data_IF_186393895036
#
_entry.id   IF_186393895036
#
_cell.length_a   1.000
_cell.length_b   1.000
_cell.length_c   1.000
_cell.angle_alpha   90.00
_cell.angle_beta   90.00
_cell.angle_gamma   90.00
#
_symmetry.space_group_name_H-M   'P 1'
#
loop_
_entity.id
_entity.type
_entity.pdbx_description
1 polymer ?
#
# COMPACT_ATOMS: atom_id res chain seq x y z
N UNK A 1 -13.47 -15.55 1.69
CA UNK A 1 -14.52 -14.54 1.78
C UNK A 1 -13.78 -13.67 2.94
N UNK A 2 -13.39 -12.98 2.86
CA UNK A 2 -13.00 -12.07 3.43
C UNK A 2 -12.49 -10.43 1.97
N UNK A 3 -13.28 -9.57 2.71
CA UNK A 3 -13.24 -8.12 1.57
C UNK A 3 -14.24 -7.05 2.03
N UNK A 4 -15.34 -7.78 2.62
CA UNK A 4 -16.44 -6.69 3.35
C UNK A 4 -15.55 -5.36 3.69
N UNK A 5 -14.52 -5.51 4.96
CA UNK A 5 -13.56 -4.03 5.52
C UNK A 5 -13.12 -3.29 4.15
N UNK A 6 -12.56 -3.85 3.16
CA UNK A 6 -11.42 -3.17 1.91
C UNK A 6 -12.77 -2.29 0.93
N UNK A 7 -13.87 -2.78 0.78
CA UNK A 7 -14.88 -3.06 0.08
C UNK A 7 -15.33 -1.42 0.33
N UNK A 8 -16.03 -1.05 1.95
CA UNK A 8 -16.24 -0.24 2.94
C UNK A 8 -15.10 0.62 2.19
N UNK A 9 -14.46 0.31 2.94
CA UNK A 9 -13.42 1.63 2.85
C UNK A 9 -13.20 2.40 1.13
N UNK A 10 -13.35 1.73 0.49
CA UNK A 10 -13.10 2.03 -0.82
C UNK A 10 -14.79 2.75 -1.25
N UNK A 11 -15.92 2.41 -1.29
CA UNK A 11 -17.09 2.75 -1.03
C UNK A 11 -17.19 4.12 -0.41
N UNK A 12 -16.71 4.33 0.87
CA UNK A 12 -16.66 5.54 1.72
C UNK A 12 -15.73 6.31 0.83
N UNK A 13 -14.51 6.15 0.30
CA UNK A 13 -13.46 7.01 -0.19
C UNK A 13 -14.06 7.42 -1.62
N UNK A 14 -14.72 6.55 -1.93
CA UNK A 14 -15.62 7.45 -3.31
C UNK A 14 -16.36 8.35 -2.80
N UNK A 15 -17.60 7.92 -2.09
CA UNK A 15 -18.65 8.76 -1.47
C UNK A 15 -17.59 10.35 -1.20
N UNK A 16 -16.86 10.38 -0.39
CA UNK A 16 -15.86 11.64 -0.01
C UNK A 16 -15.83 12.18 -1.32
N UNK A 17 -15.05 11.41 -2.49
CA UNK A 17 -13.91 12.72 -3.53
C UNK A 17 -15.21 12.95 -4.43
N UNK A 18 -16.00 12.11 -4.21
CA UNK A 18 -17.13 12.15 -5.75
C UNK A 18 -17.32 13.67 -6.07
N UNK A 19 -16.99 14.36 -7.78
CA UNK A 19 -17.63 15.76 -7.32
C UNK A 19 -16.68 16.76 -6.74
N UNK A 20 -15.56 16.40 -6.20
CA UNK A 20 -14.35 16.92 -5.48
C UNK A 20 -12.96 17.22 -6.64
N UNK A 21 -12.15 18.61 -6.40
CA UNK A 21 -11.11 18.16 -6.75
C UNK A 21 -10.44 17.68 -5.64
N UNK A 22 -9.24 16.81 -5.79
CA UNK A 22 -8.46 16.32 -5.03
C UNK A 22 -7.22 15.85 -5.27
N UNK A 23 -5.96 15.88 -4.30
CA UNK A 23 -4.72 15.99 -4.74
C UNK A 23 -4.36 14.88 -3.47
N UNK A 24 -3.34 13.76 -3.88
CA UNK A 24 -2.86 12.34 -2.48
C UNK A 24 -1.38 12.73 -2.57
N UNK A 25 -1.07 12.51 -1.47
CA UNK A 25 0.66 12.70 -1.20
C UNK A 25 0.89 11.54 -0.04
N UNK A 26 1.46 10.25 -0.16
CA UNK A 26 1.83 9.32 0.08
C UNK A 26 3.06 9.66 0.94
N UNK A 27 3.41 9.02 2.07
CA UNK A 27 4.97 9.53 2.57
C UNK A 27 5.44 7.76 3.12
N UNK A 28 6.20 7.15 1.95
CA UNK A 28 6.44 5.74 2.02
C UNK A 28 7.54 5.66 3.51
N UNK A 29 7.39 5.69 4.47
CA UNK A 29 8.66 5.70 5.20
C UNK A 29 8.27 4.93 6.64
N UNK A 30 9.31 4.88 7.23
CA UNK A 30 9.27 3.87 8.59
C UNK A 30 7.70 2.49 8.48
N UNK A 31 8.22 1.74 7.20
CA UNK A 31 6.80 0.82 6.81
C UNK A 31 7.28 0.17 7.45
N UNK A 32 5.79 0.10 8.68
CA UNK A 32 5.85 -1.28 9.85
C UNK A 32 5.01 -2.22 9.32
N UNK A 33 5.77 -3.41 10.11
CA UNK A 33 4.70 -4.49 9.88
C UNK A 33 3.59 -4.93 10.35
N UNK A 34 3.24 -4.06 11.80
CA UNK A 34 2.08 -4.24 12.21
C UNK A 34 1.40 -2.60 12.25
N UNK A 35 -0.41 -3.09 12.07
CA UNK A 35 -0.86 -1.98 12.19
C UNK A 35 -0.07 -0.83 13.16
N UNK A 36 0.15 0.05 12.88
CA UNK A 36 0.36 1.68 13.88
C UNK A 36 -0.72 1.60 14.92
N UNK A 37 -1.69 1.27 15.02
CA UNK A 37 -2.78 1.60 15.81
C UNK A 37 -2.37 0.66 17.09
N UNK A 38 -1.73 -0.72 16.65
CA UNK A 38 -0.79 -1.38 18.32
C UNK A 38 0.10 -0.41 18.82
N UNK A 39 -0.27 -0.58 20.22
CA UNK A 39 1.00 0.08 21.36
C UNK A 39 2.45 -0.60 21.25
N UNK A 40 2.48 -1.10 20.51
CA UNK A 40 3.87 -1.63 19.96
C UNK A 40 4.30 -1.67 18.28
N UNK A 41 5.71 -1.56 17.94
CA UNK A 41 5.72 -1.90 16.41
C UNK A 41 6.96 -2.54 16.33
N UNK A 42 7.37 -3.37 14.85
CA UNK A 42 8.50 -3.52 15.50
C UNK A 42 9.53 -3.17 14.13
N UNK A 43 11.06 -3.22 13.76
CA UNK A 43 11.47 -2.63 12.74
C UNK A 43 10.85 -2.75 11.82
N UNK A 44 10.80 -1.52 10.77
CA UNK A 44 10.73 -1.29 9.52
C UNK A 44 11.00 -2.52 8.45
N UNK A 45 10.01 -2.78 7.74
CA UNK A 45 10.54 -3.86 6.93
C UNK A 45 11.24 -3.53 5.47
N UNK A 46 10.94 -2.61 5.28
CA UNK A 46 11.95 -1.67 4.19
C UNK A 46 12.52 -0.34 4.66
N UNK A 47 13.50 0.36 4.32
CA UNK A 47 14.26 1.94 4.23
C UNK A 47 12.84 2.39 3.88
N UNK A 48 13.28 4.12 3.99
CA UNK A 48 12.26 4.63 3.82
C UNK A 48 12.74 5.01 2.44
N UNK A 49 11.53 5.15 1.48
CA UNK A 49 11.23 5.64 0.00
C UNK A 49 11.18 6.79 -0.35
N UNK A 50 10.59 7.53 0.79
CA UNK A 50 10.28 9.27 0.33
C UNK A 50 8.75 9.14 0.12
N UNK A 51 8.49 9.94 -0.59
CA UNK A 51 6.88 10.50 -1.31
C UNK A 51 6.84 10.39 -2.21
N UNK A 52 5.65 9.76 -3.05
CA UNK A 52 4.76 9.91 -3.87
C UNK A 52 3.48 10.63 -4.07
N UNK A 53 3.14 11.80 -5.36
CA UNK A 53 1.83 11.91 -5.29
C UNK A 53 1.20 12.10 -6.83
N UNK A 54 -0.12 12.25 -6.53
CA UNK A 54 -0.97 10.95 -7.87
C UNK A 54 -2.18 12.79 -7.63
N UNK A 55 -2.81 12.34 -8.71
CA UNK A 55 -4.45 13.03 -8.55
C UNK A 55 -5.32 11.68 -8.74
N UNK A 56 -4.61 10.53 -9.10
CA UNK A 56 -5.55 9.26 -9.19
C UNK A 56 -5.06 8.71 -7.53
N UNK A 57 -6.00 8.67 -6.72
CA UNK A 57 -5.47 8.02 -5.67
C UNK A 57 -5.19 6.16 -6.04
N UNK A 58 -5.95 5.39 -6.75
CA UNK A 58 -6.15 4.19 -6.62
C UNK A 58 -4.80 4.10 -7.36
N UNK A 59 -4.08 4.78 -8.29
CA UNK A 59 -2.51 4.52 -9.01
C UNK A 59 -1.29 4.46 -8.13
N UNK A 60 -1.85 5.86 -7.17
CA UNK A 60 -0.82 6.35 -5.91
C UNK A 60 -0.82 5.30 -5.20
N UNK A 61 -1.84 4.31 -4.36
CA UNK A 61 -1.53 3.43 -3.91
C UNK A 61 -0.98 2.27 -4.19
N UNK A 62 -1.39 2.09 -5.78
CA UNK A 62 -0.84 1.00 -6.26
C UNK A 62 0.74 1.26 -6.64
N UNK A 63 1.40 2.03 -6.85
CA UNK A 63 3.12 2.74 -7.12
C UNK A 63 3.53 2.61 -5.66
N UNK A 64 2.90 2.89 -4.22
CA UNK A 64 3.17 2.81 -3.22
C UNK A 64 3.55 1.13 -2.85
N UNK A 65 2.69 0.57 -2.85
CA UNK A 65 2.84 -0.84 -2.86
C UNK A 65 3.97 -1.41 -3.54
N UNK A 66 4.07 -1.14 -4.73
CA UNK A 66 5.24 -1.74 -6.08
C UNK A 66 6.32 -1.29 -5.78
N UNK A 67 6.54 0.12 -5.26
CA UNK A 67 8.03 0.70 -4.61
C UNK A 67 8.12 0.14 -2.99
N UNK A 68 7.37 -0.68 -2.56
CA UNK A 68 7.55 -1.22 -1.24
C UNK A 68 8.19 -2.15 -1.38
N UNK A 69 7.62 -3.37 -2.22
CA UNK A 69 7.63 -4.78 -2.63
C UNK A 69 9.33 -4.59 -3.85
N UNK A 70 9.65 -3.25 -4.48
CA UNK A 70 10.47 -3.33 -5.03
C UNK A 70 12.08 -2.70 -4.08
N UNK A 71 11.79 -2.32 -2.74
CA UNK A 71 12.89 -1.89 -1.86
C UNK A 71 13.10 -2.99 -1.55
N UNK A 72 14.69 -3.23 -1.20
CA UNK A 72 15.52 -4.38 -0.57
C UNK A 72 14.46 -4.31 1.18
N UNK A 73 14.94 -5.30 1.86
CA UNK A 73 14.27 -5.73 2.97
C UNK A 73 15.35 -5.56 4.47
N UNK A 74 14.69 -5.23 4.80
CA UNK A 74 15.39 -4.53 6.37
C UNK A 74 15.78 -5.30 6.88
N UNK A 75 17.38 -6.09 7.10
CA UNK A 75 18.09 -7.12 7.95
C UNK A 75 17.48 -6.88 9.29
N UNK A 76 16.89 -8.10 10.19
CA UNK A 76 16.81 -8.09 11.59
C UNK A 76 15.10 -7.71 12.07
N UNK A 77 14.51 -7.58 10.47
CA UNK A 77 13.23 -7.51 10.62
C UNK A 77 12.30 -8.94 10.62
N UNK A 78 10.90 -8.80 10.48
CA UNK A 78 10.44 -9.92 10.45
C UNK A 78 10.15 -11.03 9.13
N UNK A 79 10.99 -10.30 8.13
CA UNK A 79 11.23 -10.52 6.87
C UNK A 79 12.03 -11.88 6.98
N UNK A 80 13.30 -11.40 7.44
CA UNK A 80 14.24 -12.58 7.97
C UNK A 80 13.97 -14.07 8.10
N UNK A 81 13.06 -13.88 9.21
CA UNK A 81 12.04 -14.88 10.28
C UNK A 81 11.01 -15.90 9.33
N UNK A 82 10.52 -15.37 8.06
CA UNK A 82 9.48 -15.61 7.35
C UNK A 82 9.91 -16.51 5.88
N UNK A 83 11.46 -16.56 5.75
CA UNK A 83 12.04 -17.03 5.03
C UNK A 83 11.55 -16.59 3.53
N UNK A 84 11.25 -14.91 3.37
CA UNK A 84 10.73 -14.30 2.29
C UNK A 84 12.11 -14.33 1.31
N UNK A 85 11.47 -14.37 0.18
CA UNK A 85 12.40 -14.37 -0.98
C UNK A 85 12.39 -12.46 -1.82
N UNK A 86 13.01 -12.40 -2.47
CA UNK A 86 13.05 -11.35 -3.27
C UNK A 86 12.47 -11.27 -4.27
N UNK A 87 11.35 -10.13 -4.61
CA UNK A 87 10.55 -9.89 -5.37
C UNK A 87 9.03 -10.80 -4.93
N UNK A 88 8.74 -11.29 -4.04
CA UNK A 88 7.98 -11.80 -3.32
C UNK A 88 6.89 -10.42 -2.54
N UNK A 89 5.32 -10.39 -2.82
CA UNK A 89 4.65 -9.66 -1.77
C UNK A 89 5.39 -9.71 -0.02
N UNK A 90 5.75 -8.58 -0.01
CA UNK A 90 6.14 -8.58 1.35
C UNK A 90 5.22 -8.32 2.57
N UNK A 91 3.92 -7.35 1.57
CA UNK A 91 2.73 -7.43 3.09
C UNK A 91 1.83 -9.19 2.96
N UNK A 92 2.14 -9.62 2.37
CA UNK A 92 1.45 -10.54 1.78
C UNK A 92 2.01 -11.91 2.67
N UNK A 93 3.46 -11.76 3.12
CA UNK A 93 4.12 -12.50 3.52
C UNK A 93 4.33 -12.21 5.17
N UNK A 94 4.28 -10.81 5.32
CA UNK A 94 4.09 -10.62 6.73
C UNK A 94 2.58 -10.67 7.39
N UNK A 95 1.22 -10.93 6.69
CA UNK A 95 0.09 -11.15 7.08
C UNK A 95 -0.49 -12.14 5.92
N UNK A 96 -0.14 -13.26 6.12
CA UNK A 96 -0.91 -14.29 5.21
C UNK A 96 -2.22 -14.27 5.06
N UNK A 97 -3.05 -13.72 6.48
CA UNK A 97 -4.14 -13.48 6.34
C UNK A 97 -5.15 -12.58 5.55
N UNK A 98 -4.40 -11.46 5.07
CA UNK A 98 -4.21 -9.99 4.18
C UNK A 98 -4.26 -10.02 3.49
N UNK A 99 -5.57 -9.81 2.14
CA UNK A 99 -5.04 -9.38 0.46
C UNK A 99 -5.21 -8.32 0.37
N UNK A 100 -4.09 -7.67 0.26
CA UNK A 100 -4.54 -5.41 -0.03
C UNK A 100 -4.70 -5.58 -1.29
N UNK A 101 -4.70 -6.67 -2.11
CA UNK A 101 -5.10 -6.56 -3.71
C UNK A 101 -6.48 -6.47 -3.73
N UNK A 102 -7.30 -6.79 -2.75
CA UNK A 102 -9.01 -6.69 -2.97
C UNK A 102 -9.11 -5.60 -2.86
N UNK A 103 -8.31 -4.61 -1.98
CA UNK A 103 -9.53 -3.11 -2.03
C UNK A 103 -9.03 -2.52 -3.18
N UNK A 104 -8.03 -2.59 -3.82
CA UNK A 104 -7.32 -1.90 -5.41
C UNK A 104 -7.98 -2.25 -6.19
N UNK A 105 -8.54 -3.87 -6.21
CA UNK A 105 -9.27 -4.40 -7.67
C UNK A 105 -10.88 -3.78 -7.32
N UNK A 106 -11.46 -3.60 -6.42
CA UNK A 106 -12.63 -3.14 -5.86
C UNK A 106 -12.86 -1.61 -6.20
N UNK A 107 -11.95 -0.61 -5.73
CA UNK A 107 -12.02 0.84 -6.27
C UNK A 107 -11.62 0.94 -7.74
N UNK A 108 -10.80 0.40 -8.49
CA UNK A 108 -10.57 0.47 -9.69
C UNK A 108 -12.05 -0.02 -10.19
N UNK A 109 -12.50 -1.36 -10.13
CA UNK A 109 -13.96 -1.83 -10.57
C UNK A 109 -15.46 -0.61 -10.02
N UNK A 110 -15.43 -0.25 -8.95
CA UNK A 110 -16.14 0.77 -9.12
C UNK A 110 -16.12 2.27 -9.53
N UNK A 111 -14.84 2.64 -10.33
CA UNK A 111 -14.74 3.56 -11.05
C UNK A 111 -13.85 4.78 -10.45
N UNK A 112 -13.41 4.77 -9.06
CA UNK A 112 -12.58 5.67 -8.24
C UNK A 112 -10.99 6.32 -9.15
N UNK A 113 -10.64 5.37 -10.31
CA UNK A 113 -9.52 5.37 -10.63
C UNK A 113 -9.05 4.02 -11.21
N UNK A 114 -7.75 4.27 -11.45
CA UNK A 114 -6.86 3.06 -12.26
C UNK A 114 -5.44 2.88 -11.32
N UNK A 115 -5.34 1.46 -11.24
CA UNK A 115 -4.27 0.79 -10.72
C UNK A 115 -3.00 0.77 -11.89
N UNK A 116 -3.12 1.24 -13.20
CA UNK A 116 -2.02 1.04 -14.17
C UNK A 116 -1.29 3.13 -13.68
N UNK A 117 -0.12 3.26 -14.08
CA UNK A 117 0.44 4.46 -13.37
C UNK A 117 1.57 4.25 -14.08
N UNK A 118 1.75 5.47 -14.66
CA UNK A 118 3.45 6.14 -15.21
C UNK A 118 4.18 6.51 -13.79
N UNK A 119 5.60 6.17 -13.37
CA UNK A 119 6.02 6.73 -12.48
C UNK A 119 6.94 7.56 -12.80
N UNK A 120 6.78 9.22 -12.19
CA UNK A 120 8.27 9.68 -13.28
C UNK A 120 8.38 10.17 -11.91
N UNK A 121 9.81 10.03 -11.77
CA UNK A 121 11.00 10.71 -10.69
C UNK A 121 11.60 12.22 -11.08
N UNK A 122 11.10 12.72 -10.01
CA UNK A 122 11.32 13.92 -10.24
C UNK A 122 12.87 14.56 -9.54
N UNK A 123 13.58 15.15 -9.52
CA UNK A 123 15.27 15.27 -8.96
C UNK A 123 14.62 16.86 -8.58
#
# INVERSE_FOLDING_TARGET
MGGIVQEKIAEYTYAVLKDKPHFHISFIMNVSPYCDCWNYNDMAIVPDIGMAASFDPVALDRACVDLVNKAPMVKGSILEDTHFHSGEDKFGHVHIDTDWKIGLNYVEKIGLGTQNYDLIVVK
#
